data_IF_006259183464
#
_entry.id   IF_006259183464
#
_cell.length_a   1.000
_cell.length_b   1.000
_cell.length_c   1.000
_cell.angle_alpha   90.00
_cell.angle_beta   90.00
_cell.angle_gamma   90.00
#
_symmetry.space_group_name_H-M   'P 1'
#
loop_
_entity.id
_entity.type
_entity.pdbx_description
1 polymer ?
#
# COMPACT_ATOMS: atom_id res chain seq x y z
N UNK A 1 -7.48 -26.98 42.01
CA UNK A 1 -7.79 -26.97 43.27
C UNK A 1 -7.47 -25.31 43.91
N UNK A 2 -8.56 -24.69 44.05
CA UNK A 2 -8.87 -23.62 44.33
C UNK A 2 -9.37 -22.75 45.31
N UNK A 3 -8.95 -21.97 46.33
CA UNK A 3 -9.34 -21.49 47.42
C UNK A 3 -9.64 -19.89 47.50
N UNK A 4 -11.05 -19.31 47.61
CA UNK A 4 -11.46 -18.06 47.30
C UNK A 4 -11.58 -17.01 48.50
N UNK A 5 -11.06 -16.24 48.69
CA UNK A 5 -11.12 -15.28 50.01
C UNK A 5 -12.71 -14.70 49.70
N UNK A 6 -13.57 -14.83 51.23
CA UNK A 6 -14.54 -14.30 50.98
C UNK A 6 -14.49 -13.12 51.83
N UNK A 7 -14.15 -11.98 51.43
CA UNK A 7 -14.37 -10.86 52.22
C UNK A 7 -15.91 -10.29 53.20
N UNK A 8 -16.10 -10.09 54.17
CA UNK A 8 -17.02 -10.19 55.09
C UNK A 8 -18.13 -9.18 54.37
N UNK A 9 -19.07 -9.04 54.05
CA UNK A 9 -20.38 -7.91 53.91
C UNK A 9 -21.73 -8.81 53.83
N UNK A 10 -22.11 -9.99 54.35
CA UNK A 10 -23.53 -10.24 54.42
C UNK A 10 -24.82 -8.74 54.38
N UNK A 11 -25.61 -8.54 53.51
CA UNK A 11 -26.67 -7.76 53.90
C UNK A 11 -27.56 -7.43 52.60
N UNK A 12 -28.47 -9.06 52.27
CA UNK A 12 -29.37 -9.12 50.98
C UNK A 12 -29.41 -9.36 50.02
N UNK A 13 -30.68 -10.19 49.45
CA UNK A 13 -30.44 -10.85 48.15
C UNK A 13 -31.06 -9.50 47.12
N UNK A 14 -29.95 -9.17 46.42
CA UNK A 14 -30.08 -7.87 45.35
C UNK A 14 -29.88 -8.28 44.27
N UNK A 15 -30.77 -8.80 43.10
CA UNK A 15 -31.01 -8.77 41.96
C UNK A 15 -30.29 -7.34 41.62
N UNK A 16 -29.52 -7.72 40.55
CA UNK A 16 -29.17 -6.69 39.02
C UNK A 16 -27.59 -7.03 38.88
N UNK A 17 -27.31 -8.03 37.96
CA UNK A 17 -26.40 -7.70 36.99
C UNK A 17 -25.78 -6.42 36.79
N UNK A 18 -24.46 -5.75 37.04
CA UNK A 18 -24.22 -4.64 36.87
C UNK A 18 -24.28 -4.98 34.76
N UNK A 19 -25.39 -3.69 35.19
CA UNK A 19 -25.94 -2.75 33.36
C UNK A 19 -24.53 -2.37 32.86
N UNK A 20 -23.65 -2.08 33.46
CA UNK A 20 -22.61 -1.65 33.02
C UNK A 20 -21.20 -2.09 33.02
N UNK A 21 -20.81 -3.13 32.89
CA UNK A 21 -19.34 -3.61 32.03
C UNK A 21 -19.17 -3.32 30.72
N UNK A 22 -19.17 -1.92 30.58
CA UNK A 22 -18.46 -1.57 28.89
C UNK A 22 -17.73 -2.42 28.92
N UNK A 23 -17.78 -3.14 27.81
CA UNK A 23 -16.48 -3.69 27.37
C UNK A 23 -15.73 -2.69 26.57
N UNK A 24 -14.14 -3.18 26.77
CA UNK A 24 -13.22 -2.17 26.52
C UNK A 24 -13.48 -2.32 24.91
N UNK A 25 -13.70 -1.14 24.20
CA UNK A 25 -14.06 -1.39 23.10
C UNK A 25 -12.58 -1.09 22.30
N UNK A 26 -12.55 -2.28 21.59
CA UNK A 26 -11.30 -2.71 20.94
C UNK A 26 -11.49 -1.48 19.47
N UNK A 27 -10.56 -0.83 19.14
CA UNK A 27 -10.65 0.37 18.50
C UNK A 27 -10.34 -0.93 17.12
N UNK A 28 -11.09 -1.04 16.18
CA UNK A 28 -11.20 -0.92 15.20
C UNK A 28 -10.28 -1.04 13.84
N UNK A 29 -8.89 -0.91 14.20
CA UNK A 29 -7.77 -0.66 13.29
C UNK A 29 -8.44 -1.26 12.38
N UNK A 30 -8.39 -0.11 11.25
CA UNK A 30 -9.36 -0.36 9.77
C UNK A 30 -8.23 -0.34 8.87
N UNK A 31 -6.76 -0.37 9.17
CA UNK A 31 -6.03 -0.47 8.05
C UNK A 31 -4.22 -0.86 8.47
N UNK A 32 -4.36 -1.91 8.04
CA UNK A 32 -3.14 -2.82 8.81
C UNK A 32 -1.61 -1.93 8.35
N UNK A 33 -1.43 -1.75 7.05
CA UNK A 33 -0.39 -1.28 6.69
C UNK A 33 -0.31 0.07 5.26
N UNK A 34 0.78 0.56 5.30
CA UNK A 34 0.89 1.44 4.39
C UNK A 34 2.35 1.24 3.49
N UNK A 35 2.45 1.36 2.59
CA UNK A 35 3.26 1.39 1.58
C UNK A 35 3.31 2.73 0.42
N UNK A 36 4.40 3.12 0.80
CA UNK A 36 4.90 4.16 -0.31
C UNK A 36 6.24 3.77 -1.39
N UNK A 37 6.31 3.57 -2.72
CA UNK A 37 7.02 3.52 -3.17
C UNK A 37 7.18 4.61 -4.03
N UNK A 38 8.60 4.64 -4.97
CA UNK A 38 8.76 6.08 -5.71
C UNK A 38 10.23 4.82 -6.96
N UNK A 39 9.73 4.87 -8.07
CA UNK A 39 10.63 4.17 -9.47
C UNK A 39 10.91 5.38 -10.21
N UNK A 40 11.97 4.98 -10.21
CA UNK A 40 12.63 6.69 -11.51
C UNK A 40 13.27 5.20 -12.44
N UNK A 41 12.38 5.40 -13.92
CA UNK A 41 12.91 4.94 -15.05
C UNK A 41 13.90 5.39 -15.59
N UNK A 42 15.37 4.98 -16.40
CA UNK A 42 15.90 6.34 -17.08
C UNK A 42 16.41 7.50 -16.52
N UNK A 43 17.38 7.01 -15.29
CA UNK A 43 17.86 8.01 -14.25
C UNK A 43 18.39 9.00 -14.98
N UNK A 44 19.63 8.49 -15.50
CA UNK A 44 20.56 9.19 -16.40
C UNK A 44 20.09 9.68 -17.46
N UNK A 45 19.03 9.69 -18.15
CA UNK A 45 18.08 10.57 -19.46
C UNK A 45 19.28 10.15 -20.43
N UNK A 46 19.88 9.13 -20.99
CA UNK A 46 20.39 8.78 -21.94
C UNK A 46 19.37 8.61 -23.04
N UNK A 47 19.49 9.04 -24.08
CA UNK A 47 18.30 8.63 -25.12
C UNK A 47 19.06 7.58 -26.24
N UNK A 48 18.76 6.40 -25.78
CA UNK A 48 19.12 5.01 -26.19
C UNK A 48 18.45 4.94 -27.74
N UNK A 49 18.89 4.65 -28.74
CA UNK A 49 18.33 4.11 -29.76
C UNK A 49 18.30 2.79 -30.10
N UNK A 50 17.06 2.10 -29.58
CA UNK A 50 16.73 0.86 -29.76
C UNK A 50 16.44 0.19 -31.45
N UNK A 51 15.78 1.01 -32.71
CA UNK A 51 15.97 0.64 -33.77
C UNK A 51 16.20 1.93 -34.41
N UNK A 52 15.67 1.33 -35.91
CA UNK A 52 15.79 2.48 -37.15
C UNK A 52 14.75 1.89 -37.87
N UNK A 53 13.48 2.91 -38.28
CA UNK A 53 12.93 2.95 -39.22
C UNK A 53 13.06 2.96 -40.53
N UNK A 54 13.57 2.15 -41.29
CA UNK A 54 13.48 2.49 -43.00
C UNK A 54 12.69 2.95 -44.05
N UNK A 55 12.78 4.45 -44.16
CA UNK A 55 11.69 5.05 -45.25
C UNK A 55 12.38 5.04 -46.43
N UNK A 56 11.97 4.63 -47.54
CA UNK A 56 12.61 4.48 -49.10
C UNK A 56 11.29 5.54 -49.39
N UNK A 57 11.95 6.24 -50.18
CA UNK A 57 11.48 7.18 -50.99
C UNK A 57 10.93 7.04 -52.64
N UNK A 58 10.08 7.44 -52.85
CA UNK A 58 9.96 7.26 -54.88
C UNK A 58 11.13 7.38 -55.55
N UNK A 59 12.32 8.28 -54.86
CA UNK A 59 13.47 7.60 -55.72
C UNK A 59 14.33 6.98 -55.17
N UNK A 60 14.14 6.32 -54.19
CA UNK A 60 14.82 4.76 -53.83
C UNK A 60 15.75 5.35 -52.34
N UNK A 61 15.22 6.60 -52.27
CA UNK A 61 16.57 7.38 -51.17
C UNK A 61 15.70 6.46 -49.94
N UNK A 62 16.75 5.98 -49.16
CA UNK A 62 16.58 5.48 -47.87
C UNK A 62 16.93 6.07 -46.70
N UNK A 63 15.84 6.46 -45.77
CA UNK A 63 16.15 7.66 -44.76
C UNK A 63 15.45 6.33 -43.18
N UNK A 64 16.59 6.66 -42.52
CA UNK A 64 16.93 5.99 -41.09
C UNK A 64 16.57 7.16 -39.84
N UNK A 65 15.11 6.60 -39.41
CA UNK A 65 14.66 7.46 -38.79
C UNK A 65 14.64 6.55 -37.24
N UNK A 66 15.34 7.19 -36.49
CA UNK A 66 15.37 6.70 -35.39
C UNK A 66 14.32 6.52 -34.46
N UNK A 67 14.62 5.30 -33.71
CA UNK A 67 13.55 5.05 -32.54
C UNK A 67 14.16 5.08 -31.37
N UNK A 68 13.81 5.89 -30.34
CA UNK A 68 14.68 5.97 -29.03
C UNK A 68 13.82 5.40 -28.35
N UNK A 69 14.26 4.76 -27.26
CA UNK A 69 13.67 4.49 -25.88
C UNK A 69 12.87 5.10 -24.98
N UNK A 70 12.37 4.94 -23.89
CA UNK A 70 11.43 5.49 -23.61
C UNK A 70 12.29 6.23 -22.53
N UNK A 71 12.19 8.26 -22.35
CA UNK A 71 12.72 8.79 -21.79
C UNK A 71 12.63 8.60 -20.33
N UNK A 72 13.34 9.62 -19.70
CA UNK A 72 13.02 9.88 -18.08
C UNK A 72 11.49 9.68 -17.45
N UNK A 73 11.23 8.38 -16.79
CA UNK A 73 9.84 8.28 -16.08
C UNK A 73 9.99 8.27 -14.76
N UNK A 74 9.19 8.63 -13.57
CA UNK A 74 9.34 8.32 -12.11
C UNK A 74 7.71 8.46 -12.15
N UNK A 75 7.64 7.22 -11.33
CA UNK A 75 6.40 6.36 -11.29
C UNK A 75 6.62 6.27 -9.55
N UNK A 76 5.30 6.61 -8.90
CA UNK A 76 4.70 6.62 -7.62
C UNK A 76 3.72 5.47 -7.80
N UNK A 77 3.79 4.87 -6.59
CA UNK A 77 3.18 4.06 -5.86
C UNK A 77 2.54 3.92 -4.76
N UNK A 78 1.30 3.75 -4.27
CA UNK A 78 1.07 3.11 -2.79
C UNK A 78 0.34 1.98 -2.64
N UNK A 79 0.70 1.54 -1.51
CA UNK A 79 -0.40 0.07 -1.34
C UNK A 79 -0.55 0.65 -0.26
N UNK A 80 -1.71 -0.18 0.03
CA UNK A 80 -2.46 -0.12 1.02
C UNK A 80 -3.57 -1.14 2.03
N UNK A 81 -3.03 -2.31 2.84
CA UNK A 81 -3.73 -2.91 3.67
C UNK A 81 -4.57 -3.08 4.77
N UNK A 82 -5.65 -3.60 4.46
CA UNK A 82 -6.64 -3.60 5.35
C UNK A 82 -6.85 -4.86 6.47
#
# INVERSE_FOLDING_TARGET
>A
MSYRLIGSDDYGPRSQIPFLADSPMVARNQIKNVWLGIDAFNLLDINNVNSYYWITDIENHQYAVPNYLTGRRINFRVIVEF
#
